data_IF_586227514842
#
_entry.id   IF_586227514842
#
_cell.length_a   1.000
_cell.length_b   1.000
_cell.length_c   1.000
_cell.angle_alpha   90.00
_cell.angle_beta   90.00
_cell.angle_gamma   90.00
#
_symmetry.space_group_name_H-M   'P 1'
#
loop_
_entity.id
_entity.type
_entity.pdbx_description
1 polymer ?
#
# COMPACT_ATOMS: atom_id res chain seq x y z
N UNK A 1 -14.06 -21.26 12.04
CA UNK A 1 -12.81 -22.05 11.98
C UNK A 1 -12.09 -22.38 11.05
N UNK A 2 -12.12 -23.08 9.12
CA UNK A 2 -11.52 -23.22 8.30
C UNK A 2 -11.19 -21.37 7.79
N UNK A 3 -12.52 -20.77 7.30
CA UNK A 3 -11.96 -19.35 7.25
C UNK A 3 -11.24 -18.89 8.45
N UNK A 4 -10.75 -18.93 9.61
CA UNK A 4 -9.55 -18.24 10.59
C UNK A 4 -8.14 -19.14 10.31
N UNK A 5 -8.47 -20.03 9.86
CA UNK A 5 -6.85 -20.74 9.77
C UNK A 5 -6.52 -20.45 7.95
N UNK A 6 -7.26 -20.73 7.23
CA UNK A 6 -7.25 -20.50 5.48
C UNK A 6 -6.54 -19.29 5.55
N UNK A 7 -7.31 -17.91 6.26
CA UNK A 7 -6.94 -16.40 5.77
C UNK A 7 -6.23 -15.56 6.87
N UNK A 8 -5.84 -15.87 7.95
CA UNK A 8 -5.21 -15.46 9.10
C UNK A 8 -3.98 -16.19 9.64
N UNK A 9 -4.48 -17.24 10.63
CA UNK A 9 -3.29 -18.43 10.99
C UNK A 9 -2.29 -19.33 9.91
N UNK A 10 -2.79 -19.47 8.42
CA UNK A 10 -1.64 -20.53 7.83
C UNK A 10 -0.95 -19.06 6.83
N UNK A 11 -1.95 -18.46 6.49
CA UNK A 11 -0.80 -17.36 5.80
C UNK A 11 0.31 -16.41 6.96
N UNK A 12 -0.17 -16.47 8.16
CA UNK A 12 0.23 -15.54 8.94
C UNK A 12 0.06 -14.06 9.51
N UNK A 13 -1.16 -13.78 8.72
CA UNK A 13 -1.74 -12.61 8.85
C UNK A 13 -1.48 -12.08 10.28
N UNK A 14 -1.93 -12.88 11.03
CA UNK A 14 -2.40 -12.81 12.74
C UNK A 14 -1.36 -14.22 13.06
N UNK A 15 -0.88 -14.16 14.04
CA UNK A 15 -0.26 -14.76 14.97
C UNK A 15 -1.21 -15.44 16.74
N UNK A 16 -2.12 -14.34 16.33
CA UNK A 16 -2.95 -15.04 18.00
C UNK A 16 -4.30 -15.68 16.99
N UNK A 17 -4.63 -16.78 17.71
CA UNK A 17 -6.17 -17.62 17.55
C UNK A 17 -6.94 -17.16 17.54
N UNK A 18 -7.16 -16.29 18.55
CA UNK A 18 -8.89 -15.71 19.35
C UNK A 18 -9.21 -14.41 18.10
N UNK A 19 -7.84 -13.83 17.81
CA UNK A 19 -7.93 -12.50 17.20
C UNK A 19 -8.65 -12.47 15.41
N UNK A 20 -7.78 -14.10 15.19
CA UNK A 20 -8.07 -14.57 14.10
C UNK A 20 -9.58 -14.81 13.94
N UNK A 21 -9.70 -15.94 14.61
CA UNK A 21 -11.08 -16.15 14.74
C UNK A 21 -12.10 -14.97 14.82
N UNK A 22 -11.93 -14.04 15.86
CA UNK A 22 -13.17 -12.81 15.54
C UNK A 22 -13.08 -12.09 14.20
N UNK A 23 -12.11 -12.42 14.08
CA UNK A 23 -11.91 -11.51 11.91
C UNK A 23 -12.62 -12.66 11.21
N UNK A 24 -12.53 -13.84 11.32
CA UNK A 24 -13.48 -14.82 10.79
C UNK A 24 -14.82 -15.13 11.18
N UNK A 25 -15.21 -14.49 11.99
CA UNK A 25 -16.80 -14.60 12.30
C UNK A 25 -17.64 -12.73 11.89
N UNK A 26 -16.41 -11.94 12.60
CA UNK A 26 -16.62 -10.63 12.00
C UNK A 26 -16.93 -10.80 10.36
N UNK A 27 -16.24 -11.55 9.48
CA UNK A 27 -16.69 -11.44 8.14
C UNK A 27 -17.87 -12.21 7.40
N UNK A 28 -17.99 -13.60 8.70
CA UNK A 28 -19.38 -14.26 8.39
C UNK A 28 -20.39 -13.54 8.64
N UNK A 29 -20.55 -12.52 9.67
CA UNK A 29 -21.64 -11.87 10.22
C UNK A 29 -22.04 -10.20 8.86
N UNK A 30 -20.64 -9.89 8.75
CA UNK A 30 -21.17 -9.12 7.78
C UNK A 30 -20.86 -9.33 6.37
N UNK A 31 -19.79 -10.12 5.46
CA UNK A 31 -19.54 -9.44 4.13
C UNK A 31 -19.32 -11.01 2.90
N UNK A 32 -18.78 -12.39 4.20
CA UNK A 32 -18.71 -13.63 3.37
C UNK A 32 -19.69 -14.21 3.50
N UNK A 33 -21.00 -14.31 4.01
CA UNK A 33 -21.91 -14.66 3.64
C UNK A 33 -23.00 -14.37 3.79
N UNK A 34 -24.43 -14.18 3.02
CA UNK A 34 -25.21 -13.64 2.68
C UNK A 34 -26.84 -14.77 3.12
N UNK A 35 -27.94 -14.10 3.28
CA UNK A 35 -28.94 -14.54 3.56
C UNK A 35 -28.86 -15.20 4.68
N UNK A 36 -29.77 -15.94 4.79
CA UNK A 36 -29.88 -16.70 6.14
C UNK A 36 -28.88 -17.38 7.12
N UNK A 37 -27.93 -17.52 6.13
CA UNK A 37 -26.43 -18.11 7.11
C UNK A 37 -25.93 -17.04 7.58
N UNK A 38 -25.96 -15.68 7.19
CA UNK A 38 -25.60 -14.20 7.86
C UNK A 38 -26.62 -14.12 8.69
N UNK A 39 -27.70 -14.23 8.78
CA UNK A 39 -28.79 -13.81 9.82
C UNK A 39 -28.58 -14.76 11.30
N UNK A 40 -28.35 -16.08 10.71
CA UNK A 40 -28.27 -17.21 11.33
C UNK A 40 -27.14 -16.97 11.96
N UNK A 41 -25.75 -16.65 11.82
CA UNK A 41 -24.68 -16.27 12.51
C UNK A 41 -24.74 -15.12 13.50
N UNK A 42 -25.26 -13.78 12.59
CA UNK A 42 -25.38 -12.76 13.45
C UNK A 42 -26.33 -13.01 14.79
N UNK A 43 -27.30 -13.85 14.73
CA UNK A 43 -28.33 -14.16 15.79
C UNK A 43 -27.67 -15.23 16.97
N UNK A 44 -26.28 -16.12 17.07
CA UNK A 44 -25.98 -16.75 17.33
C UNK A 44 -24.65 -16.53 17.60
N UNK A 45 -24.30 -15.26 17.85
CA UNK A 45 -22.95 -14.64 17.33
C UNK A 45 -22.22 -14.96 19.14
N UNK A 46 -22.66 -14.67 20.50
CA UNK A 46 -22.61 -15.04 21.12
C UNK A 46 -21.92 -16.68 22.21
N UNK A 47 -22.63 -17.36 21.53
CA UNK A 47 -22.43 -18.65 21.25
C UNK A 47 -21.44 -19.14 20.08
N UNK A 48 -21.04 -18.43 19.14
CA UNK A 48 -20.11 -18.82 18.25
C UNK A 48 -18.89 -18.12 19.02
N UNK A 49 -18.88 -16.79 19.56
CA UNK A 49 -17.43 -16.60 20.27
C UNK A 49 -17.08 -17.38 21.02
N UNK A 50 -17.31 -18.68 21.68
CA UNK A 50 -16.63 -19.47 22.31
C UNK A 50 -15.50 -20.43 21.40
N UNK A 51 -14.35 -20.35 21.26
CA UNK A 51 -13.54 -20.78 20.52
C UNK A 51 -13.57 -21.99 21.33
N UNK A 52 -13.62 -23.37 21.24
CA UNK A 52 -13.52 -24.52 21.77
C UNK A 52 -12.27 -25.34 20.90
N UNK A 53 -11.33 -24.89 20.42
CA UNK A 53 -10.20 -25.57 19.36
C UNK A 53 -9.29 -24.98 19.16
N UNK A 54 -8.11 -25.51 19.56
CA UNK A 54 -6.65 -24.98 19.32
C UNK A 54 -6.24 -24.61 17.73
N UNK A 55 -6.58 -24.02 17.19
CA UNK A 55 -6.31 -23.39 15.43
C UNK A 55 -4.95 -23.26 15.89
N UNK A 56 -4.02 -22.83 16.73
CA UNK A 56 -2.68 -22.57 16.30
C UNK A 56 -2.45 -23.92 16.56
N UNK A 57 -2.01 -25.14 17.06
CA UNK A 57 -1.77 -26.24 16.75
C UNK A 57 -1.75 -26.73 15.74
N UNK A 58 -2.97 -26.63 14.92
CA UNK A 58 -3.60 -26.63 13.38
C UNK A 58 -3.04 -26.46 12.63
N UNK A 59 -2.80 -25.04 12.88
CA UNK A 59 -2.00 -24.28 11.87
C UNK A 59 -0.38 -24.37 11.15
N UNK A 60 -0.05 -25.24 12.99
CA UNK A 60 1.32 -25.52 13.04
C UNK A 60 1.49 -26.77 12.34
N UNK A 61 0.38 -28.01 12.65
CA UNK A 61 0.44 -29.00 11.93
C UNK A 61 0.45 -28.79 10.27
N UNK A 62 -0.36 -27.92 9.74
CA UNK A 62 -0.32 -27.71 8.20
C UNK A 62 1.23 -26.96 7.81
N UNK A 63 1.70 -25.33 8.14
CA UNK A 63 2.57 -25.11 7.67
C UNK A 63 3.46 -26.57 8.05
N UNK A 64 4.08 -27.19 8.89
CA UNK A 64 4.73 -27.97 9.43
C UNK A 64 4.84 -29.27 7.96
N UNK A 65 3.90 -29.80 7.72
CA UNK A 65 4.04 -30.85 6.90
C UNK A 65 3.61 -29.98 5.44
N UNK A 66 2.89 -28.88 5.19
CA UNK A 66 3.14 -28.34 4.00
C UNK A 66 3.72 -26.69 4.10
N UNK A 67 5.32 -26.77 4.16
CA UNK A 67 5.80 -25.75 4.20
C UNK A 67 5.29 -24.69 2.99
N UNK A 68 4.31 -23.60 3.96
CA UNK A 68 3.64 -22.30 2.51
C UNK A 68 5.67 -22.14 1.52
N UNK A 69 5.72 -22.40 0.61
CA UNK A 69 6.22 -21.42 -0.13
C UNK A 69 5.67 -20.20 0.35
N UNK A 70 5.95 -19.26 1.21
CA UNK A 70 5.86 -17.87 1.54
C UNK A 70 5.12 -17.59 0.09
N UNK A 71 3.77 -17.43 0.02
CA UNK A 71 3.16 -16.74 -0.95
C UNK A 71 4.44 -15.70 -1.95
N UNK A 72 5.21 -16.20 -3.12
CA UNK A 72 5.94 -15.37 -3.56
C UNK A 72 5.60 -14.40 -3.93
N UNK A 73 6.27 -13.65 -3.28
CA UNK A 73 5.02 -12.38 -3.15
C UNK A 73 5.43 -12.17 -4.90
N UNK A 74 4.57 -11.85 -5.66
CA UNK A 74 3.94 -12.09 -6.82
C UNK A 74 5.22 -11.11 -7.66
N UNK A 75 6.46 -11.59 -7.90
CA UNK A 75 8.04 -11.22 -8.07
C UNK A 75 7.32 -10.94 -9.52
N UNK A 76 7.56 -9.42 -9.27
CA UNK A 76 7.58 -8.33 -10.87
C UNK A 76 8.60 -9.03 -11.79
N UNK A 77 7.89 -9.62 -13.24
CA UNK A 77 8.86 -10.32 -14.51
C UNK A 77 9.61 -9.18 -14.68
N UNK A 78 10.80 -8.74 -14.03
CA UNK A 78 11.65 -7.76 -14.64
C UNK A 78 12.27 -8.50 -15.92
N UNK A 79 12.84 -7.54 -17.05
CA UNK A 79 13.19 -7.80 -17.99
C UNK A 79 15.20 -8.46 -17.59
N UNK A 80 15.53 -9.60 -18.24
CA UNK A 80 16.98 -10.14 -17.44
C UNK A 80 17.75 -8.77 -17.28
N UNK A 81 17.95 -7.87 -18.15
CA UNK A 81 18.69 -7.16 -17.50
C UNK A 81 18.88 -6.13 -16.34
N UNK A 82 17.21 -5.61 -16.41
CA UNK A 82 16.81 -4.87 -14.77
C UNK A 82 17.12 -6.13 -13.71
N UNK A 83 16.88 -7.26 -14.23
CA UNK A 83 16.98 -8.10 -13.11
C UNK A 83 18.15 -8.26 -12.51
N UNK A 84 19.17 -8.38 -13.52
CA UNK A 84 20.80 -8.17 -12.93
C UNK A 84 20.99 -7.04 -12.37
N UNK A 85 20.65 -5.83 -12.87
CA UNK A 85 21.22 -4.82 -12.32
C UNK A 85 20.72 -4.59 -10.72
N UNK A 86 19.37 -5.18 -10.15
CA UNK A 86 18.54 -5.26 -9.21
C UNK A 86 19.61 -6.13 -8.48
N UNK A 87 19.79 -7.70 -8.49
CA UNK A 87 21.01 -8.07 -7.90
C UNK A 87 22.39 -7.86 -7.54
N UNK A 88 22.59 -6.88 -8.55
CA UNK A 88 23.75 -6.46 -8.28
C UNK A 88 23.90 -5.00 -7.18
N UNK A 89 22.86 -4.70 -6.98
CA UNK A 89 22.00 -3.59 -5.83
C UNK A 89 21.93 -4.49 -4.43
N UNK A 90 20.90 -5.62 -4.30
CA UNK A 90 20.46 -5.84 -3.08
C UNK A 90 21.31 -6.37 -2.16
N UNK A 91 22.84 -6.50 -2.21
CA UNK A 91 23.38 -6.83 -1.32
C UNK A 91 23.91 -5.98 -0.29
N UNK A 92 23.77 -4.57 -1.07
CA UNK A 92 24.26 -2.95 -0.57
C UNK A 92 22.61 -2.69 0.18
N UNK A 93 21.48 -3.24 -0.12
CA UNK A 93 20.28 -2.44 0.52
C UNK A 93 20.34 -3.60 1.66
N UNK A 94 19.62 -2.36 2.88
CA UNK A 94 19.01 -2.69 4.13
C UNK A 94 17.97 -2.18 4.72
N UNK A 95 17.20 -2.83 5.20
CA UNK A 95 15.99 -2.74 5.87
C UNK A 95 16.19 -1.14 6.83
N UNK A 96 15.68 -0.45 6.82
CA UNK A 96 15.41 0.55 7.84
C UNK A 96 14.59 -0.45 9.41
N UNK A 97 15.13 -0.35 10.89
CA UNK A 97 14.35 -1.48 11.29
C UNK A 97 13.21 -0.60 12.32
N UNK A 98 13.34 0.79 12.29
CA UNK A 98 12.45 0.97 12.82
C UNK A 98 11.91 2.82 12.10
N UNK A 99 11.06 3.38 12.44
CA UNK A 99 10.57 4.66 12.33
C UNK A 99 9.62 5.03 13.42
N UNK A 100 9.84 6.56 13.77
CA UNK A 100 9.42 6.89 14.79
C UNK A 100 7.70 6.22 14.43
N UNK A 101 6.84 6.62 15.51
CA UNK A 101 5.57 6.64 15.47
C UNK A 101 4.78 7.96 14.84
N UNK A 102 3.92 7.77 13.84
CA UNK A 102 3.09 8.95 13.26
C UNK A 102 1.53 9.37 13.76
N UNK A 103 1.80 10.41 14.89
CA UNK A 103 0.98 10.86 15.48
C UNK A 103 -0.29 10.95 14.61
N UNK A 104 -1.60 10.88 14.53
CA UNK A 104 -2.60 11.17 14.19
C UNK A 104 -3.66 11.47 15.18
N UNK A 105 -4.42 12.80 14.78
CA UNK A 105 -4.82 13.42 15.74
C UNK A 105 -6.32 12.56 15.92
N UNK A 106 -6.56 12.62 17.53
CA UNK A 106 -7.33 11.84 18.24
C UNK A 106 -8.40 11.03 17.79
N UNK A 107 -9.60 12.27 17.43
CA UNK A 107 -10.45 11.88 16.26
C UNK A 107 -11.00 11.09 15.59
N UNK A 108 -10.07 10.11 14.76
CA UNK A 108 -10.07 9.56 13.45
C UNK A 108 -9.65 8.55 13.91
N UNK A 109 -10.16 7.08 13.39
CA UNK A 109 -9.32 6.07 13.01
C UNK A 109 -8.59 6.03 11.83
N UNK A 110 -7.16 5.80 12.16
CA UNK A 110 -6.21 5.94 11.34
C UNK A 110 -4.73 4.77 11.40
N UNK A 111 -4.93 4.28 10.00
CA UNK A 111 -4.06 2.90 9.95
C UNK A 111 -2.49 3.72 9.27
N UNK A 112 -1.30 3.84 9.65
CA UNK A 112 -0.38 4.35 9.33
C UNK A 112 0.71 3.18 8.72
N UNK A 113 1.08 2.23 7.73
CA UNK A 113 2.31 1.81 7.54
C UNK A 113 3.56 2.57 7.49
N UNK A 114 4.61 2.49 7.83
CA UNK A 114 5.94 3.02 7.15
C UNK A 114 6.74 1.68 6.99
N UNK A 115 7.80 2.30 5.87
CA UNK A 115 8.58 1.12 5.98
C UNK A 115 9.88 1.55 4.88
N UNK A 116 11.07 1.32 4.68
CA UNK A 116 12.00 1.77 4.03
C UNK A 116 13.53 1.54 4.14
N UNK A 117 14.42 1.65 3.05
CA UNK A 117 15.11 0.78 2.83
C UNK A 117 16.55 2.07 2.93
N UNK A 118 17.60 1.62 2.92
CA UNK A 118 19.22 2.51 2.69
C UNK A 118 19.63 1.52 1.50
N UNK A 119 20.14 2.37 0.68
CA UNK A 119 21.00 1.48 -0.21
C UNK A 119 22.00 2.55 -0.67
N UNK A 120 23.13 1.62 -0.34
CA UNK A 120 24.66 2.26 -0.12
C UNK A 120 25.19 1.65 -1.78
N UNK A 121 25.98 2.70 -2.13
CA UNK A 121 26.43 2.71 -3.30
C UNK A 121 27.59 1.54 -3.15
N UNK A 122 27.34 1.10 -4.32
CA UNK A 122 28.06 -0.42 -4.49
C UNK A 122 29.56 0.52 -5.46
N UNK A 123 29.70 1.62 -5.79
CA UNK A 123 30.90 1.95 -6.41
C UNK A 123 31.52 2.76 -5.09
N UNK A 124 30.56 3.30 -4.13
CA UNK A 124 31.23 4.25 -3.27
C UNK A 124 30.55 4.27 -2.21
N UNK A 125 31.32 3.63 -1.36
CA UNK A 125 30.54 3.16 0.19
C UNK A 125 30.21 4.22 1.05
N UNK A 126 31.04 5.34 1.14
CA UNK A 126 30.33 6.66 1.48
C UNK A 126 29.03 7.15 1.32
N UNK A 127 28.96 7.05 0.29
CA UNK A 127 27.53 7.13 -0.48
C UNK A 127 26.24 6.81 -0.57
N UNK A 128 24.83 7.00 0.15
CA UNK A 128 23.72 6.20 0.31
C UNK A 128 22.70 6.88 0.08
N UNK A 129 22.09 6.50 -0.13
CA UNK A 129 20.14 7.06 -0.44
C UNK A 129 19.27 6.17 0.44
N UNK A 130 18.25 6.77 0.50
CA UNK A 130 17.07 6.75 1.57
C UNK A 130 16.08 6.72 1.13
N UNK A 131 15.37 4.86 0.46
CA UNK A 131 14.04 5.49 -0.14
C UNK A 131 12.68 4.95 1.01
N UNK A 132 11.85 5.64 2.10
CA UNK A 132 10.67 5.76 2.65
C UNK A 132 9.46 5.10 1.91
N UNK A 133 8.72 4.35 2.25
CA UNK A 133 7.26 4.52 1.80
C UNK A 133 6.35 4.59 3.15
N UNK A 134 5.20 5.40 2.74
CA UNK A 134 4.27 5.74 3.85
C UNK A 134 2.92 5.50 3.08
N UNK A 135 2.65 4.49 3.51
CA UNK A 135 0.47 3.99 3.81
C UNK A 135 0.27 4.66 4.56
N UNK A 136 -1.19 5.34 4.34
CA UNK A 136 -2.20 5.46 5.25
C UNK A 136 -3.61 5.67 4.82
N UNK A 137 -4.30 4.83 5.81
CA UNK A 137 -5.68 5.00 5.64
C UNK A 137 -6.79 5.78 6.73
N UNK A 138 -7.72 6.68 6.41
CA UNK A 138 -8.47 6.96 7.13
C UNK A 138 -10.10 6.63 7.06
N UNK A 139 -10.57 6.67 8.00
CA UNK A 139 -11.56 6.51 7.75
C UNK A 139 -12.56 7.71 8.11
N UNK A 140 -13.55 7.73 7.65
CA UNK A 140 -14.61 9.11 7.86
C UNK A 140 -15.42 8.72 9.33
N UNK A 141 -15.86 9.58 9.62
CA UNK A 141 -16.73 9.73 11.56
C UNK A 141 -17.89 9.00 11.22
N UNK A 142 -18.85 8.57 12.11
CA UNK A 142 -20.08 7.81 11.53
C UNK A 142 -21.10 9.01 11.29
N UNK A 143 -21.02 9.54 10.83
CA UNK A 143 -21.95 11.22 10.13
C UNK A 143 -21.48 10.94 8.29
N UNK A 144 -20.20 10.47 8.10
CA UNK A 144 -19.78 10.63 6.74
C UNK A 144 -18.99 9.23 6.56
N UNK A 145 -19.45 8.17 5.86
CA UNK A 145 -18.94 6.82 5.93
C UNK A 145 -17.65 6.81 4.56
N UNK A 146 -16.62 8.05 4.81
CA UNK A 146 -15.82 7.72 3.77
C UNK A 146 -14.63 7.08 3.76
N UNK A 147 -13.50 6.69 2.88
CA UNK A 147 -12.86 6.51 3.17
C UNK A 147 -11.34 6.96 2.46
N UNK A 148 -10.50 7.44 2.91
CA UNK A 148 -9.31 7.93 2.44
C UNK A 148 -8.20 6.97 2.39
N UNK A 149 -7.14 6.65 1.34
CA UNK A 149 -6.31 6.82 1.31
C UNK A 149 -4.75 7.28 0.78
N UNK A 150 -3.87 7.31 1.39
CA UNK A 150 -2.85 7.96 1.07
C UNK A 150 -1.67 7.17 0.61
N UNK A 151 -0.33 7.30 -0.05
CA UNK A 151 0.64 6.88 -0.56
C UNK A 151 1.47 7.75 -0.62
N UNK A 152 3.21 7.96 0.14
CA UNK A 152 4.13 8.49 -0.43
C UNK A 152 5.23 7.71 -0.98
N UNK A 153 6.20 7.99 -1.68
CA UNK A 153 7.64 7.22 -2.11
C UNK A 153 8.33 8.83 -2.13
N UNK A 154 8.97 8.46 -0.80
CA UNK A 154 10.17 9.54 -0.84
C UNK A 154 11.41 9.42 -0.45
N UNK A 155 12.38 9.40 -2.14
CA UNK A 155 13.73 8.94 -1.74
C UNK A 155 14.93 10.43 -2.05
N UNK A 156 15.64 10.32 -0.99
CA UNK A 156 16.92 11.07 -0.57
C UNK A 156 18.20 10.68 -0.63
N UNK A 157 19.35 11.89 -0.90
CA UNK A 157 20.28 11.50 -0.05
C UNK A 157 20.35 11.11 1.39
N UNK A 158 20.90 9.59 2.39
CA UNK A 158 21.11 9.06 3.85
C UNK A 158 21.09 10.32 4.19
N UNK A 159 22.42 11.07 3.60
CA UNK A 159 22.71 12.19 4.81
C UNK A 159 21.38 13.66 4.92
N UNK A 160 21.02 13.85 4.07
CA UNK A 160 19.87 14.85 3.96
C UNK A 160 18.53 14.49 4.87
N UNK A 161 18.40 13.65 5.52
CA UNK A 161 17.20 12.93 6.28
C UNK A 161 17.63 13.62 7.94
N UNK A 162 17.36 14.82 7.99
CA UNK A 162 16.87 15.67 9.03
C UNK A 162 15.74 15.71 9.50
N UNK A 163 15.32 15.39 11.10
CA UNK A 163 14.48 15.32 11.60
C UNK A 163 13.69 16.99 11.76
N UNK A 164 12.39 16.96 11.46
CA UNK A 164 11.58 17.90 12.19
C UNK A 164 10.13 17.87 12.73
N UNK A 165 9.99 19.24 13.87
CA UNK A 165 9.28 18.37 15.17
C UNK A 165 7.61 18.73 14.39
N UNK A 166 7.22 18.01 13.96
CA UNK A 166 5.31 17.99 13.51
C UNK A 166 4.62 16.45 13.48
N UNK A 167 3.29 16.45 13.43
CA UNK A 167 2.61 15.38 13.53
C UNK A 167 2.65 13.98 12.59
N UNK A 168 4.13 14.18 11.55
CA UNK A 168 5.05 13.43 11.07
C UNK A 168 6.18 13.63 11.13
N UNK A 169 6.67 13.31 12.01
CA UNK A 169 8.47 13.45 12.43
C UNK A 169 9.57 13.66 11.67
N UNK A 170 9.12 13.03 10.51
CA UNK A 170 9.62 12.85 9.42
C UNK A 170 8.96 14.13 8.21
N UNK A 171 8.05 14.46 8.61
CA UNK A 171 7.44 15.37 7.36
C UNK A 171 7.56 14.99 6.00
N UNK A 172 7.67 13.79 5.78
CA UNK A 172 7.77 12.93 4.70
C UNK A 172 6.36 12.58 3.84
N UNK A 173 4.85 12.74 4.39
CA UNK A 173 3.72 12.24 4.13
C UNK A 173 2.92 13.42 4.01
N UNK A 174 2.47 13.79 2.98
CA UNK A 174 1.72 14.95 2.54
C UNK A 174 0.24 14.27 2.92
N UNK A 175 -0.14 15.25 3.68
CA UNK A 175 -1.53 15.05 3.93
C UNK A 175 -3.10 15.38 2.75
N UNK A 176 -3.33 14.07 2.69
CA UNK A 176 -4.64 14.45 1.62
C UNK A 176 -5.92 14.96 2.66
N UNK A 177 -6.25 16.24 2.48
CA UNK A 177 -7.60 16.33 2.84
C UNK A 177 -8.88 16.91 2.17
N UNK A 178 -9.87 16.03 2.22
CA UNK A 178 -11.21 16.59 1.93
C UNK A 178 -11.61 17.40 2.58
N UNK A 179 -12.23 18.70 2.38
CA UNK A 179 -12.72 19.67 2.91
C UNK A 179 -14.10 19.97 2.16
N UNK A 180 -15.13 20.08 3.44
CA UNK A 180 -16.20 20.94 2.49
C UNK A 180 -16.25 21.76 1.60
N UNK A 181 -16.53 21.76 0.23
CA UNK A 181 -16.73 22.84 -1.10
C UNK A 181 -15.07 22.69 -1.84
N UNK A 182 -13.52 21.80 -0.99
CA UNK A 182 -12.70 21.86 -1.77
C UNK A 182 -12.20 20.43 -2.53
N UNK A 183 -12.06 20.69 -3.51
CA UNK A 183 -11.39 19.35 -4.44
C UNK A 183 -10.21 19.23 -3.91
N UNK A 184 -9.82 17.85 -3.26
CA UNK A 184 -8.83 16.93 -2.46
C UNK A 184 -7.32 17.36 -3.05
N UNK A 185 -6.24 17.50 -2.21
CA UNK A 185 -5.25 18.46 -2.59
C UNK A 185 -4.35 18.10 -1.81
N UNK A 186 -3.27 17.69 -2.06
CA UNK A 186 -1.88 17.08 -0.95
C UNK A 186 -1.65 19.06 -0.59
N UNK A 187 -1.04 19.14 1.31
CA UNK A 187 -1.01 20.40 1.66
C UNK A 187 0.12 20.95 0.91
N UNK A 188 0.99 20.16 1.59
CA UNK A 188 2.30 20.34 0.60
C UNK A 188 3.24 19.02 0.08
N UNK A 189 3.99 19.61 -0.97
CA UNK A 189 4.83 18.47 -1.33
C UNK A 189 6.32 19.09 -1.39
N UNK A 190 7.32 18.36 -1.02
CA UNK A 190 8.39 18.91 -1.43
C UNK A 190 9.36 18.39 -2.27
N UNK A 191 10.79 18.75 -2.75
CA UNK A 191 11.59 17.90 -3.82
C UNK A 191 12.03 16.44 -3.54
N UNK A 192 11.74 16.36 -2.50
CA UNK A 192 12.11 14.38 -1.73
C UNK A 192 10.91 13.39 -2.33
N UNK A 193 9.59 14.23 -2.39
CA UNK A 193 8.80 12.93 -2.60
C UNK A 193 8.24 12.70 -4.80
N UNK A 194 9.06 11.24 -4.87
CA UNK A 194 9.13 11.15 -5.98
C UNK A 194 7.46 10.51 -6.22
N UNK A 195 7.19 10.18 -5.64
CA UNK A 195 5.66 9.48 -5.65
C UNK A 195 4.22 9.88 -4.80
N UNK A 196 3.35 10.38 -5.07
CA UNK A 196 2.62 10.57 -3.70
C UNK A 196 1.27 9.95 -4.45
N UNK A 197 0.50 9.64 -3.96
CA UNK A 197 -1.33 8.84 -4.14
C UNK A 197 -2.36 8.91 -3.35
N UNK A 198 -3.20 9.57 -3.44
CA UNK A 198 -4.65 10.11 -2.80
C UNK A 198 -5.92 9.45 -3.89
N UNK A 199 -6.65 8.86 -3.11
CA UNK A 199 -7.85 8.38 -2.97
C UNK A 199 -8.93 8.46 -2.11
N UNK A 200 -9.56 8.97 -2.50
CA UNK A 200 -11.09 9.13 -1.88
C UNK A 200 -12.21 8.66 -2.16
N UNK A 201 -13.12 7.69 -1.54
CA UNK A 201 -14.27 7.03 -1.74
C UNK A 201 -15.14 7.25 -0.42
N UNK A 202 -16.45 7.57 -1.12
CA UNK A 202 -17.63 7.89 -0.13
C UNK A 202 -18.19 6.10 -0.27
N UNK A 203 -18.91 5.70 1.08
CA UNK A 203 -19.62 4.63 1.16
C UNK A 203 -21.41 5.37 1.02
N UNK A 204 -22.02 4.92 0.47
CA UNK A 204 -23.31 4.83 0.50
C UNK A 204 -23.94 4.39 1.68
N UNK A 205 -25.32 5.53 2.22
CA UNK A 205 -26.05 4.96 3.86
C UNK A 205 -26.26 3.64 4.14
N UNK A 206 -26.52 2.15 2.65
CA UNK A 206 -26.91 1.20 2.60
C UNK A 206 -25.65 0.24 2.62
N UNK A 207 -24.65 1.09 2.35
CA UNK A 207 -23.03 -0.43 2.62
C UNK A 207 -23.02 -0.79 0.91
N UNK A 208 -23.80 -0.22 0.19
CA UNK A 208 -23.55 -1.00 -1.28
C UNK A 208 -22.58 -0.27 -2.28
N UNK A 209 -21.62 -0.76 -2.81
CA UNK A 209 -21.01 0.17 -3.99
C UNK A 209 -22.01 0.45 -5.03
N UNK A 210 -22.78 1.53 -5.13
CA UNK A 210 -23.86 2.04 -6.27
C UNK A 210 -24.34 3.39 -6.19
N UNK A 211 -24.04 4.13 -7.07
CA UNK A 211 -24.58 5.48 -8.18
C UNK A 211 -25.61 5.84 -7.33
N UNK A 212 -25.75 7.13 -7.97
CA UNK A 212 -26.42 7.97 -8.10
C UNK A 212 -26.17 9.63 -8.50
N UNK A 213 -26.53 9.62 -9.88
CA UNK A 213 -26.61 10.65 -10.63
C UNK A 213 -25.76 11.92 -9.77
N UNK A 214 -24.31 12.22 -10.95
CA UNK A 214 -23.17 13.37 -10.75
C UNK A 214 -21.96 12.80 -10.29
N UNK A 215 -21.68 11.79 -11.02
CA UNK A 215 -20.57 11.12 -10.53
C UNK A 215 -18.95 10.96 -11.47
N UNK A 216 -19.31 12.03 -12.36
CA UNK A 216 -18.32 12.18 -13.51
C UNK A 216 -17.28 12.96 -12.64
N UNK A 217 -17.15 13.61 -11.75
CA UNK A 217 -16.34 14.26 -11.65
C UNK A 217 -15.48 13.80 -9.65
N UNK A 218 -16.31 12.95 -9.65
CA UNK A 218 -15.83 12.38 -7.80
C UNK A 218 -15.05 11.21 -7.49
N UNK A 219 -14.46 10.62 -7.91
CA UNK A 219 -13.38 9.65 -8.30
C UNK A 219 -12.22 10.02 -8.84
N UNK A 220 -11.47 11.26 -8.53
CA UNK A 220 -9.89 11.18 -9.70
C UNK A 220 -9.32 10.85 -8.49
N UNK A 221 -8.59 9.95 -8.89
CA UNK A 221 -7.19 9.66 -8.03
C UNK A 221 -6.10 10.34 -8.64
N UNK A 222 -6.02 11.25 -7.49
CA UNK A 222 -4.39 12.50 -7.56
C UNK A 222 -2.99 11.76 -6.87
N UNK A 223 -2.33 11.94 -8.70
CA UNK A 223 -0.75 11.17 -8.39
C UNK A 223 -0.42 11.95 -8.66
N UNK A 224 0.97 12.71 -8.05
CA UNK A 224 1.85 13.25 -8.25
C UNK A 224 3.14 12.80 -8.31
N UNK A 225 3.93 13.17 -9.01
CA UNK A 225 5.31 12.56 -9.46
C UNK A 225 6.81 13.40 -9.61
N UNK A 226 7.80 12.58 -9.54
CA UNK A 226 8.93 13.32 -9.72
C UNK A 226 10.11 12.15 -10.41
N UNK A 227 10.89 12.53 -11.12
CA UNK A 227 12.47 11.83 -11.39
C UNK A 227 12.65 11.49 -10.06
N UNK A 228 13.42 10.64 -10.17
CA UNK A 228 14.23 9.91 -8.81
C UNK A 228 15.71 10.40 -9.55
N UNK A 229 16.16 10.75 -10.94
CA UNK A 229 17.62 10.50 -11.40
C UNK A 229 18.33 11.56 -10.59
N UNK A 230 18.39 12.00 -9.86
CA UNK A 230 18.80 13.04 -8.73
C UNK A 230 19.36 12.02 -7.76
N UNK A 231 18.88 11.50 -7.74
CA UNK A 231 18.94 10.16 -6.00
C UNK A 231 19.76 9.13 -6.75
N UNK A 232 19.42 8.58 -8.44
CA UNK A 232 19.76 7.49 -8.82
C UNK A 232 21.26 7.99 -9.13
N UNK A 233 21.95 8.87 -9.70
CA UNK A 233 23.40 9.64 -10.57
C UNK A 233 24.24 9.69 -8.91
N UNK A 234 23.65 9.78 -7.88
CA UNK A 234 24.51 9.75 -6.35
C UNK A 234 24.65 8.96 -6.21
N UNK A 235 24.39 7.62 -6.52
CA UNK A 235 24.98 5.74 -6.20
C UNK A 235 26.14 5.66 -7.31
N UNK A 236 26.10 6.61 -8.28
CA UNK A 236 27.46 6.46 -9.23
C UNK A 236 27.28 4.86 -10.33
N UNK A 237 25.86 4.25 -10.42
CA UNK A 237 25.66 2.73 -10.69
C UNK A 237 26.31 3.30 -12.08
N UNK A 238 26.43 2.28 -13.14
CA UNK A 238 26.09 2.82 -14.65
C UNK A 238 24.85 2.20 -15.27
N UNK A 239 24.26 3.14 -15.85
CA UNK A 239 23.06 2.71 -16.56
C UNK A 239 21.51 2.99 -15.52
N UNK A 240 21.79 3.27 -14.44
CA UNK A 240 21.18 3.07 -13.07
C UNK A 240 19.83 4.80 -13.27
N UNK A 241 18.82 4.04 -13.94
CA UNK A 241 18.12 5.72 -14.07
C UNK A 241 17.32 5.85 -13.01
N UNK A 242 16.75 6.92 -12.67
CA UNK A 242 15.60 7.11 -12.08
C UNK A 242 14.36 6.34 -11.68
N UNK A 243 14.18 5.82 -12.63
CA UNK A 243 12.64 4.71 -13.17
C UNK A 243 13.38 4.06 -13.02
N UNK A 244 14.60 2.90 -12.48
CA UNK A 244 15.09 1.82 -12.28
C UNK A 244 14.86 2.01 -10.74
N UNK A 245 15.47 2.97 -10.01
CA UNK A 245 15.16 3.16 -8.82
C UNK A 245 14.42 2.92 -8.35
N UNK A 246 13.54 3.75 -9.11
CA UNK A 246 11.62 3.73 -8.75
C UNK A 246 11.06 2.37 -8.36
N UNK A 247 11.29 1.46 -9.92
CA UNK A 247 11.76 0.40 -10.01
C UNK A 247 11.69 -0.86 -9.18
N UNK A 248 13.18 -0.03 -8.29
CA UNK A 248 13.58 -0.85 -7.23
C UNK A 248 12.75 -1.00 -6.08
N UNK A 249 12.84 -0.11 -5.85
CA UNK A 249 12.18 0.26 -4.26
C UNK A 249 10.85 -0.44 -4.18
N UNK A 250 10.29 0.06 -5.15
CA UNK A 250 9.31 -1.06 -5.36
C UNK A 250 9.01 -2.20 -5.12
N UNK A 251 9.70 -2.59 -6.15
CA UNK A 251 10.00 -4.65 -6.29
C UNK A 251 10.71 -4.80 -4.66
N UNK A 252 11.37 -4.33 -4.27
CA UNK A 252 11.56 -4.64 -2.78
C UNK A 252 11.11 -4.36 -2.05
N UNK A 253 10.12 -3.28 -1.51
CA UNK A 253 9.54 -3.06 -0.51
C UNK A 253 8.04 -3.54 -0.53
N UNK A 254 7.48 -3.50 -2.10
CA UNK A 254 6.35 -4.35 -2.56
C UNK A 254 4.96 -3.51 -1.93
N UNK A 255 4.47 -2.78 -1.52
CA UNK A 255 4.06 -1.40 -0.66
C UNK A 255 2.36 -1.85 -1.37
N UNK A 256 1.49 -2.14 -0.82
CA UNK A 256 0.07 -2.09 -1.01
C UNK A 256 -0.72 -1.19 -0.09
N UNK A 257 -1.80 -1.16 -0.78
CA UNK A 257 -2.93 -0.28 0.31
C UNK A 257 -3.74 -0.97 1.63
N UNK A 258 -3.88 -1.02 2.33
CA UNK A 258 -4.91 -1.35 3.43
C UNK A 258 -6.10 -1.40 2.82
N UNK A 259 -6.93 -2.38 3.26
CA UNK A 259 -8.59 -2.89 3.40
C UNK A 259 -8.86 -2.06 1.18
N UNK A 260 -8.48 -3.09 0.82
CA UNK A 260 -8.76 -3.18 -0.35
C UNK A 260 -8.56 -1.77 -1.17
N UNK A 261 -7.74 -0.56 -0.51
CA UNK A 261 -7.41 0.85 -1.22
C UNK A 261 -7.25 0.48 -2.76
N UNK A 262 -5.88 -0.85 -3.38
CA UNK A 262 -5.19 -0.92 -4.28
C UNK A 262 -6.32 -1.42 -5.59
N UNK A 263 -7.17 -1.53 -5.51
CA UNK A 263 -8.86 -1.59 -5.91
C UNK A 263 -8.82 -0.64 -6.90
N UNK A 264 -9.47 0.16 -6.40
CA UNK A 264 -9.69 1.43 -7.44
C UNK A 264 -8.46 2.09 -8.25
N UNK A 265 -7.44 1.73 -7.31
CA UNK A 265 -6.35 2.53 -8.57
C UNK A 265 -5.93 1.03 -9.38
N UNK A 266 -6.26 -0.19 -9.78
CA UNK A 266 -5.99 -1.20 -10.40
C UNK A 266 -7.49 -0.82 -11.73
N UNK A 267 -8.39 -0.87 -11.13
CA UNK A 267 -9.52 -0.61 -11.63
C UNK A 267 -9.21 0.53 -13.18
N UNK A 268 -8.43 1.98 -12.66
CA UNK A 268 -8.40 2.65 -13.36
C UNK A 268 -6.85 2.05 -14.28
N UNK A 269 -5.99 1.84 -13.90
CA UNK A 269 -4.96 1.67 -14.41
C UNK A 269 -5.71 0.35 -15.46
N UNK A 270 -6.60 -0.77 -15.63
CA UNK A 270 -7.40 -1.74 -16.31
C UNK A 270 -7.87 -0.49 -17.40
N UNK A 271 -8.86 0.65 -17.07
CA UNK A 271 -9.37 1.23 -18.21
C UNK A 271 -8.46 1.71 -19.13
N UNK A 272 -7.21 2.14 -18.66
CA UNK A 272 -6.07 2.90 -19.46
C UNK A 272 -5.32 1.97 -20.54
N UNK A 273 -4.85 0.75 -19.71
CA UNK A 273 -4.64 -0.56 -20.83
C UNK A 273 -5.74 -0.67 -21.50
N UNK A 274 -7.06 -1.06 -21.12
CA UNK A 274 -8.29 -0.84 -22.41
C UNK A 274 -8.49 -0.15 -23.61
N UNK A 275 -7.88 1.46 -22.78
CA UNK A 275 -7.82 2.50 -24.21
C UNK A 275 -6.81 2.26 -24.62
N UNK A 276 -5.36 1.62 -24.44
CA UNK A 276 -4.16 1.77 -25.07
C UNK A 276 -3.18 3.26 -24.89
N UNK A 277 -3.89 3.43 -23.47
CA UNK A 277 -2.90 4.45 -23.22
C UNK A 277 -1.54 4.31 -21.65
N UNK A 278 -1.50 2.91 -21.82
CA UNK A 278 -0.55 2.09 -21.03
C UNK A 278 -0.65 0.99 -22.01
N UNK A 279 0.78 0.24 -22.29
CA UNK A 279 0.94 -1.00 -22.83
C UNK A 279 -0.20 -2.40 -22.04
N UNK A 280 -0.56 -3.03 -22.32
CA UNK A 280 -0.96 -4.18 -22.38
C UNK A 280 0.02 -5.46 -21.68
N UNK A 281 1.28 -5.39 -22.82
CA UNK A 281 1.93 -6.61 -22.62
C UNK A 281 3.11 -6.30 -21.79
N UNK A 282 3.58 -4.85 -21.31
CA UNK A 282 4.56 -4.45 -20.27
C UNK A 282 4.16 -5.57 -18.69
N UNK A 283 5.31 -6.78 -18.68
CA UNK A 283 5.73 -7.78 -17.30
C UNK A 283 5.14 -7.02 -16.61
N UNK A 284 4.37 -8.07 -15.35
CA UNK A 284 3.70 -7.75 -14.23
C UNK A 284 4.84 -6.70 -13.26
N UNK A 285 4.36 -5.32 -13.77
CA UNK A 285 5.32 -4.49 -12.63
C UNK A 285 4.23 -3.90 -11.88
N UNK A 286 4.70 -2.69 -10.53
CA UNK A 286 3.75 -2.59 -9.55
C UNK A 286 2.70 -2.04 -10.05
N UNK A 287 1.69 -1.84 -9.47
CA UNK A 287 -0.01 -0.91 -9.92
C UNK A 287 1.17 0.67 -9.96
N UNK A 288 1.48 1.10 -8.61
CA UNK A 288 2.34 2.11 -8.62
C UNK A 288 3.41 3.09 -9.57
N UNK A 289 3.90 1.68 -10.50
CA UNK A 289 4.32 2.08 -11.48
C UNK A 289 3.71 2.55 -12.29
N UNK A 290 2.80 1.67 -12.54
CA UNK A 290 1.83 2.10 -14.23
C UNK A 290 1.31 3.36 -13.73
N UNK A 291 0.77 4.00 -12.64
CA UNK A 291 0.29 4.99 -12.61
C UNK A 291 1.58 5.95 -12.59
N UNK A 292 2.67 5.99 -12.05
CA UNK A 292 4.17 6.55 -12.06
C UNK A 292 3.84 7.31 -13.44
N UNK A 293 4.63 5.96 -14.32
CA UNK A 293 4.42 6.14 -15.50
C UNK A 293 3.72 6.67 -16.64
N UNK A 294 2.82 6.47 -16.25
CA UNK A 294 1.06 7.21 -16.88
C UNK A 294 1.12 8.64 -16.85
N UNK A 295 1.32 9.22 -15.29
CA UNK A 295 1.51 10.81 -15.17
C UNK A 295 2.62 11.25 -15.22
N UNK A 296 3.73 10.23 -15.73
CA UNK A 296 4.76 11.17 -15.65
C UNK A 296 4.75 11.51 -17.32
N UNK A 297 4.32 10.38 -18.13
CA UNK A 297 4.46 10.70 -19.94
C UNK A 297 3.38 12.18 -19.79
N UNK A 298 2.18 12.09 -19.22
CA UNK A 298 1.24 12.75 -19.81
C UNK A 298 1.08 14.12 -19.04
N UNK A 299 1.51 14.56 -18.32
CA UNK A 299 2.09 15.50 -17.48
C UNK A 299 0.36 15.92 -16.80
N UNK A 300 -0.39 14.57 -16.56
CA UNK A 300 -1.73 14.71 -16.35
C UNK A 300 -1.23 14.99 -14.35
N UNK A 301 -2.25 15.39 -13.50
CA UNK A 301 -2.41 14.90 -12.24
C UNK A 301 -2.91 14.26 -11.36
N UNK A 302 -4.23 13.75 -12.36
CA UNK A 302 -4.67 12.73 -12.18
C UNK A 302 -5.16 11.48 -13.07
N UNK A 303 -5.56 10.11 -12.42
CA UNK A 303 -5.89 9.10 -13.01
C UNK A 303 -7.33 8.77 -13.36
#
# INVERSE_FOLDING_TARGET
MAIALERYLIPMISNNQETSYNMALVKICTTLTKGWFRQFAVDNYPQLLKLDKDLLSIANDIISKYPLKQKKKLALVLDPETQAIFNGIFPYTKDISSFDEIVVDNHLTCNVERSGIKITSPVNGNLSITAIITTMCKFGTDCTKSTDWTASVVILPSEDLEAKRFNDPLDLHPYYYYGYGHKCKFSLLTSMHVFVLGIHSEISIDGSWGSEENWEEKNEIDVRVKPADYCADKLGIPDFTGELLFKYVLNYLNPTLQHNGDIQLKERIDELKVRGDIPTDDSQQHLWYYAWNYIFNTGKSTI
#
